data_IF_471485624699
#
_entry.id   IF_471485624699
#
_cell.length_a   1.000
_cell.length_b   1.000
_cell.length_c   1.000
_cell.angle_alpha   90.00
_cell.angle_beta   90.00
_cell.angle_gamma   90.00
#
_symmetry.space_group_name_H-M   'P 1'
#
loop_
_entity.id
_entity.type
_entity.pdbx_description
1 polymer ?
#
# COMPACT_ATOMS: atom_id res chain seq x y z
N UNK A 1 77.19 26.21 15.73
CA UNK A 1 76.23 26.58 14.80
C UNK A 1 74.91 27.42 15.61
N UNK A 2 75.45 28.99 15.30
CA UNK A 2 74.94 29.70 15.81
C UNK A 2 73.49 29.95 15.99
N UNK A 3 72.57 30.18 17.44
CA UNK A 3 71.25 29.94 18.10
C UNK A 3 70.12 30.85 17.54
N UNK A 4 71.11 32.02 16.64
CA UNK A 4 70.45 32.66 15.69
C UNK A 4 69.81 32.33 14.55
N UNK A 5 70.36 31.02 14.27
CA UNK A 5 70.04 30.37 12.76
C UNK A 5 69.48 29.27 12.65
N UNK A 6 69.24 28.94 14.07
CA UNK A 6 67.47 28.06 14.35
C UNK A 6 66.44 28.43 14.23
N UNK A 7 66.82 30.25 14.85
CA UNK A 7 65.18 30.87 15.10
C UNK A 7 64.66 31.30 13.76
N UNK A 8 65.37 31.80 12.35
CA UNK A 8 65.40 31.87 11.59
C UNK A 8 64.81 30.50 10.59
N UNK A 9 65.42 29.31 11.02
CA UNK A 9 64.77 28.19 10.05
C UNK A 9 63.91 27.74 10.33
N UNK A 10 63.15 27.74 11.74
CA UNK A 10 62.01 27.41 12.54
C UNK A 10 60.66 28.55 11.87
N UNK A 11 61.06 29.73 11.74
CA UNK A 11 60.25 30.73 11.05
C UNK A 11 59.94 30.36 9.52
N UNK A 12 61.06 29.92 9.15
CA UNK A 12 60.42 29.99 7.62
C UNK A 12 59.54 28.54 7.61
N UNK A 13 59.95 27.29 8.12
CA UNK A 13 58.90 26.59 8.41
C UNK A 13 57.97 26.24 8.68
N UNK A 14 57.49 27.60 9.89
CA UNK A 14 55.77 27.41 10.04
C UNK A 14 55.14 28.64 9.06
N UNK A 15 56.03 29.56 7.87
CA UNK A 15 55.65 29.98 6.83
C UNK A 15 55.19 28.97 5.63
N UNK A 16 55.96 27.72 5.58
CA UNK A 16 55.84 27.38 4.41
C UNK A 16 54.51 26.08 4.39
N UNK A 17 53.88 26.20 5.51
CA UNK A 17 52.54 25.29 5.41
C UNK A 17 51.45 26.00 5.87
N UNK A 18 51.19 27.47 5.08
CA UNK A 18 50.19 28.30 4.85
C UNK A 18 49.62 27.99 3.35
N UNK A 19 49.37 27.11 3.16
CA UNK A 19 48.79 26.62 1.93
C UNK A 19 47.07 27.11 2.22
N UNK A 20 46.78 27.97 1.20
CA UNK A 20 45.55 27.98 0.71
C UNK A 20 44.85 27.27 0.58
N UNK A 21 44.05 27.45 1.92
CA UNK A 21 42.43 26.43 1.32
C UNK A 21 42.02 27.14 1.06
N UNK A 22 42.08 26.76 -0.48
CA UNK A 22 40.95 27.19 -1.61
C UNK A 22 39.65 26.76 -1.23
N UNK A 23 38.94 26.54 -0.61
CA UNK A 23 37.50 26.07 -0.08
C UNK A 23 36.66 27.01 -1.18
N UNK A 24 37.05 26.73 -2.97
CA UNK A 24 36.16 27.06 -3.31
C UNK A 24 35.26 26.07 -3.42
N UNK A 25 34.00 26.35 -2.91
CA UNK A 25 32.60 26.18 -2.99
C UNK A 25 31.81 26.98 -3.71
N UNK A 26 32.58 26.42 -5.07
CA UNK A 26 31.68 26.94 -6.25
C UNK A 26 30.03 27.08 -6.06
N UNK A 27 29.65 27.90 -5.74
CA UNK A 27 28.26 28.38 -5.46
C UNK A 27 27.88 28.68 -7.03
N UNK A 28 26.89 26.84 -7.48
CA UNK A 28 25.96 26.81 -8.52
C UNK A 28 25.33 28.08 -8.59
N UNK A 29 24.91 29.14 -9.34
CA UNK A 29 24.04 29.91 -9.35
C UNK A 29 22.51 29.21 -9.79
N UNK A 30 21.65 28.89 -8.94
CA UNK A 30 20.07 28.57 -9.28
C UNK A 30 20.16 28.83 -10.60
N UNK A 31 19.70 28.52 -11.65
CA UNK A 31 18.81 29.32 -13.06
C UNK A 31 17.56 28.51 -12.81
N UNK A 32 16.62 29.14 -14.22
CA UNK A 32 15.71 28.26 -13.47
C UNK A 32 15.16 26.84 -14.22
N UNK A 33 16.19 26.54 -15.26
CA UNK A 33 16.97 25.26 -16.08
C UNK A 33 16.93 24.81 -14.88
N UNK A 34 17.98 25.00 -13.42
CA UNK A 34 18.30 24.07 -12.24
C UNK A 34 17.26 23.61 -11.80
N UNK A 35 16.32 24.63 -11.73
CA UNK A 35 14.82 24.16 -11.04
C UNK A 35 13.86 22.98 -11.29
N UNK A 36 14.11 22.73 -12.59
CA UNK A 36 13.37 21.95 -13.29
C UNK A 36 13.74 20.21 -13.03
N UNK A 37 15.53 20.20 -13.16
CA UNK A 37 16.02 19.18 -12.81
C UNK A 37 16.18 18.95 -11.29
N UNK A 38 15.61 19.50 -10.09
CA UNK A 38 15.27 19.10 -8.78
C UNK A 38 14.47 17.95 -8.58
N UNK A 39 14.82 17.00 -7.58
CA UNK A 39 14.37 15.89 -7.48
C UNK A 39 13.89 16.24 -6.01
N UNK A 40 12.55 15.82 -5.10
CA UNK A 40 12.46 15.55 -3.94
C UNK A 40 12.17 13.81 -3.57
N UNK A 41 12.63 13.21 -2.75
CA UNK A 41 12.35 12.40 -1.88
C UNK A 41 10.89 12.13 -1.21
N UNK A 42 9.80 12.03 -1.85
CA UNK A 42 8.64 11.78 -1.65
C UNK A 42 7.84 10.23 -1.18
N UNK A 43 8.84 9.60 -0.45
CA UNK A 43 8.67 8.08 -0.04
C UNK A 43 9.97 7.71 -0.04
N UNK A 44 9.75 6.54 1.34
CA UNK A 44 10.84 5.79 1.56
C UNK A 44 10.75 4.97 2.08
N UNK A 45 11.01 3.04 2.34
CA UNK A 45 10.93 2.57 2.69
C UNK A 45 11.64 1.51 2.55
N UNK A 46 12.18 0.75 4.05
CA UNK A 46 13.26 -0.07 4.56
C UNK A 46 12.51 -1.86 4.46
N UNK A 47 12.64 -2.62 3.87
CA UNK A 47 12.51 -3.82 3.99
C UNK A 47 12.83 -4.35 5.67
N UNK A 48 11.66 -5.39 6.05
CA UNK A 48 11.98 -5.84 7.65
C UNK A 48 12.77 -6.07 7.88
N UNK A 49 13.78 -6.91 6.94
CA UNK A 49 14.77 -7.42 7.21
C UNK A 49 15.64 -6.21 7.19
N UNK A 50 16.22 -4.94 6.73
CA UNK A 50 16.81 -3.91 7.12
C UNK A 50 18.30 -4.04 6.14
N UNK A 51 17.98 -4.67 4.54
CA UNK A 51 19.02 -4.96 4.18
C UNK A 51 18.65 -4.21 2.65
N UNK A 52 17.49 -3.94 2.43
CA UNK A 52 16.92 -3.34 1.47
C UNK A 52 16.46 -1.77 1.89
N UNK A 53 16.37 -1.05 0.50
CA UNK A 53 15.66 0.29 0.79
C UNK A 53 15.21 0.80 -0.29
N UNK A 54 14.15 1.75 -0.50
CA UNK A 54 13.55 1.92 -1.54
C UNK A 54 13.01 3.51 -1.00
N UNK A 55 13.51 4.47 -2.38
CA UNK A 55 13.17 5.85 -2.29
C UNK A 55 12.63 5.97 -3.64
N UNK A 56 11.25 6.96 -3.51
CA UNK A 56 10.12 7.73 -4.60
C UNK A 56 10.99 9.02 -4.54
N UNK A 57 11.95 9.28 -5.97
CA UNK A 57 12.20 10.40 -6.36
C UNK A 57 11.44 11.09 -7.10
N UNK A 58 10.66 12.40 -6.95
CA UNK A 58 9.62 12.73 -7.49
C UNK A 58 10.29 14.14 -7.97
N UNK A 59 10.32 14.60 -9.15
CA UNK A 59 10.68 15.72 -9.84
C UNK A 59 9.55 16.55 -9.71
N UNK A 60 9.85 18.10 -10.15
CA UNK A 60 9.08 19.18 -9.94
C UNK A 60 7.41 18.88 -11.00
N UNK A 61 7.96 18.66 -12.34
CA UNK A 61 7.69 18.64 -13.29
C UNK A 61 7.88 16.99 -14.03
N UNK A 62 6.65 16.02 -14.42
CA UNK A 62 7.69 14.36 -14.90
C UNK A 62 6.80 13.52 -14.08
N UNK A 63 7.62 12.04 -14.87
CA UNK A 63 7.13 11.33 -14.00
C UNK A 63 8.36 10.54 -12.21
N UNK A 64 7.31 10.15 -11.59
CA UNK A 64 8.62 10.06 -10.18
C UNK A 64 9.02 9.07 -10.87
N UNK A 65 9.91 8.55 -10.01
CA UNK A 65 10.64 7.19 -10.47
C UNK A 65 11.18 6.31 -8.89
N UNK A 66 11.26 5.36 -8.38
CA UNK A 66 11.57 4.36 -7.17
C UNK A 66 12.66 3.97 -7.67
N UNK A 67 13.87 4.03 -6.64
CA UNK A 67 15.41 3.48 -7.05
C UNK A 67 15.37 2.38 -5.80
N UNK A 68 15.97 1.24 -6.35
CA UNK A 68 15.98 0.46 -4.71
C UNK A 68 17.61 0.20 -4.93
N UNK A 69 18.08 0.13 -3.37
CA UNK A 69 18.95 0.41 -3.26
C UNK A 69 19.72 -0.93 -2.01
N UNK A 70 20.49 -1.66 -1.85
CA UNK A 70 21.11 -2.12 -1.27
C UNK A 70 21.65 -1.08 0.28
N UNK A 71 22.08 -2.24 1.61
CA UNK A 71 22.55 -1.14 2.87
C UNK A 71 23.74 -0.62 2.95
N UNK A 72 24.36 -0.59 1.91
CA UNK A 72 25.77 -0.25 0.94
C UNK A 72 25.70 0.97 0.33
N UNK A 73 24.17 1.54 0.28
CA UNK A 73 23.62 2.66 -1.19
C UNK A 73 23.90 1.98 -1.98
N UNK A 74 24.29 0.83 -2.70
CA UNK A 74 24.56 0.83 -3.83
C UNK A 74 23.28 0.37 -4.52
N UNK A 75 22.91 1.35 -6.00
CA UNK A 75 21.59 0.78 -6.76
C UNK A 75 21.04 -0.39 -7.56
N UNK A 76 20.34 -1.12 -7.36
CA UNK A 76 20.27 -2.20 -7.72
C UNK A 76 18.88 -3.02 -8.40
N UNK A 77 18.16 -1.92 -8.69
CA UNK A 77 16.62 -1.32 -9.48
C UNK A 77 16.24 0.12 -9.56
N UNK A 78 15.75 0.21 -10.61
CA UNK A 78 15.00 1.43 -11.02
C UNK A 78 13.50 1.03 -11.75
N UNK A 79 12.78 1.90 -10.77
CA UNK A 79 10.85 1.67 -11.51
C UNK A 79 10.73 2.99 -11.59
N UNK A 80 10.72 3.31 -13.30
CA UNK A 80 10.27 4.94 -13.46
C UNK A 80 8.27 4.89 -13.51
N UNK A 81 7.73 5.97 -13.53
CA UNK A 81 6.73 6.64 -13.17
C UNK A 81 5.79 5.85 -11.98
N UNK A 82 6.79 5.18 -11.25
CA UNK A 82 6.24 4.43 -9.82
C UNK A 82 5.47 5.47 -8.78
N UNK A 83 4.54 4.72 -8.71
CA UNK A 83 3.57 5.68 -7.24
C UNK A 83 3.38 5.13 -5.93
N UNK A 84 3.29 4.13 -5.96
CA UNK A 84 2.78 3.42 -4.25
C UNK A 84 4.14 2.11 -4.78
N UNK A 85 5.07 2.06 -3.43
CA UNK A 85 5.66 0.74 -3.02
C UNK A 85 5.58 0.07 -2.16
N UNK A 86 5.95 -1.28 -1.87
CA UNK A 86 5.91 -1.96 -0.63
C UNK A 86 6.98 -2.86 -0.30
N UNK A 87 7.55 -3.41 0.03
CA UNK A 87 8.32 -4.71 0.59
C UNK A 87 7.23 -5.74 1.08
N UNK A 88 7.46 -7.01 0.55
CA UNK A 88 7.11 -8.16 1.48
C UNK A 88 7.60 -8.66 2.82
N UNK A 89 6.69 -9.01 3.68
CA UNK A 89 7.01 -9.64 4.33
C UNK A 89 8.05 -10.40 4.79
N UNK A 90 8.47 -11.26 3.66
CA UNK A 90 10.04 -12.25 3.75
C UNK A 90 11.02 -10.96 3.15
N UNK A 91 10.44 -9.79 2.85
CA UNK A 91 11.60 -8.68 2.25
C UNK A 91 12.76 -9.43 0.99
N UNK A 92 11.72 -10.38 0.13
CA UNK A 92 12.32 -10.77 -1.23
C UNK A 92 11.77 -10.31 -1.88
N UNK A 93 10.83 -9.59 -2.22
CA UNK A 93 9.94 -8.94 -2.82
C UNK A 93 9.36 -7.74 -2.65
N UNK A 94 9.82 -6.80 -4.02
CA UNK A 94 9.01 -5.01 -3.84
C UNK A 94 8.47 -5.37 -4.69
N UNK A 95 7.05 -4.52 -4.38
CA UNK A 95 5.71 -4.29 -4.89
C UNK A 95 5.55 -3.22 -5.60
N UNK A 96 6.30 -2.80 -6.97
CA UNK A 96 6.04 -0.98 -7.34
C UNK A 96 4.42 -1.22 -7.98
N UNK A 97 3.46 0.14 -8.13
CA UNK A 97 2.38 0.12 -8.96
C UNK A 97 3.34 1.70 -9.80
N UNK A 98 2.82 1.16 -11.03
CA UNK A 98 3.63 1.94 -12.11
C UNK A 98 2.42 2.97 -12.72
N UNK A 99 2.00 3.96 -13.15
CA UNK A 99 1.30 4.80 -13.59
C UNK A 99 1.63 5.38 -14.93
N UNK A 100 0.67 5.40 -16.02
CA UNK A 100 0.82 5.42 -17.46
C UNK A 100 1.79 6.64 -17.52
N UNK A 101 2.56 7.01 -18.18
CA UNK A 101 3.93 8.04 -18.73
C UNK A 101 2.86 9.90 -18.72
N UNK A 102 3.20 10.43 -17.61
CA UNK A 102 2.58 11.86 -17.46
C UNK A 102 2.10 12.36 -19.29
N UNK A 103 3.34 12.38 -20.08
CA UNK A 103 3.07 13.14 -20.98
C UNK A 103 1.99 12.72 -22.05
N UNK A 104 2.20 11.07 -22.06
CA UNK A 104 0.59 10.11 -22.75
C UNK A 104 -0.71 10.44 -22.19
N UNK A 105 -0.46 10.83 -20.74
CA UNK A 105 -2.01 11.29 -20.35
C UNK A 105 -2.40 12.87 -20.43
N UNK A 106 -1.55 13.71 -20.63
CA UNK A 106 -1.77 14.64 -20.81
C UNK A 106 -1.91 15.10 -22.33
N UNK A 107 -1.18 14.32 -23.13
CA UNK A 107 -1.67 14.81 -24.67
C UNK A 107 -3.02 13.89 -24.74
N UNK A 108 -3.48 12.75 -23.83
CA UNK A 108 -4.90 12.70 -24.66
C UNK A 108 -6.16 13.24 -23.36
N UNK A 109 -5.86 13.72 -22.65
CA UNK A 109 -6.37 14.88 -22.12
C UNK A 109 -6.63 16.15 -23.08
N UNK A 110 -5.44 16.65 -23.42
CA UNK A 110 -5.59 17.49 -24.39
C UNK A 110 -6.90 17.02 -25.60
N UNK A 111 -6.62 16.06 -26.59
CA UNK A 111 -7.56 15.46 -27.15
C UNK A 111 -8.91 15.23 -26.62
N UNK A 112 -9.39 15.52 -25.61
CA UNK A 112 -10.25 15.20 -24.53
C UNK A 112 -10.40 13.68 -24.89
N UNK A 113 -9.95 13.01 -24.53
CA UNK A 113 -10.10 10.98 -24.94
C UNK A 113 -11.12 10.80 -23.49
N UNK A 114 -11.71 9.81 -24.28
CA UNK A 114 -13.50 8.83 -23.12
C UNK A 114 -12.16 8.47 -22.11
N UNK A 115 -12.60 8.52 -20.57
CA UNK A 115 -11.98 7.54 -19.74
C UNK A 115 -11.98 7.14 -19.58
N UNK A 116 -12.65 6.15 -20.11
CA UNK A 116 -12.63 4.46 -20.67
C UNK A 116 -11.64 3.85 -21.22
N UNK A 117 -10.80 5.18 -21.96
CA UNK A 117 -9.80 4.50 -23.43
C UNK A 117 -8.49 4.95 -22.26
N UNK A 118 -8.42 5.76 -21.70
CA UNK A 118 -7.50 6.45 -21.11
C UNK A 118 -6.51 5.25 -20.61
N UNK A 119 -5.11 4.86 -20.92
CA UNK A 119 -4.24 4.15 -19.79
C UNK A 119 -4.52 3.90 -18.44
N UNK A 120 -4.32 2.34 -17.90
CA UNK A 120 -4.40 2.30 -16.73
C UNK A 120 -3.08 1.77 -15.93
N UNK A 121 -2.94 1.94 -14.34
CA UNK A 121 -1.57 2.00 -14.28
C UNK A 121 -1.21 0.32 -14.33
N UNK A 122 0.35 -0.14 -13.92
CA UNK A 122 0.68 -1.66 -13.94
C UNK A 122 1.00 -1.94 -12.46
N UNK A 123 0.82 -3.32 -11.72
CA UNK A 123 1.49 -3.78 -10.73
C UNK A 123 2.82 -4.49 -11.08
N UNK A 124 4.01 -4.23 -10.78
CA UNK A 124 5.29 -4.58 -11.07
C UNK A 124 5.57 -5.63 -9.19
N UNK A 125 5.77 -7.02 -9.49
CA UNK A 125 6.32 -7.85 -8.58
C UNK A 125 7.40 -7.98 -8.64
N UNK A 126 8.77 -7.47 -8.02
CA UNK A 126 10.33 -7.83 -8.40
C UNK A 126 10.82 -8.56 -7.76
N UNK A 127 11.26 -9.49 -7.60
CA UNK A 127 12.18 -10.20 -6.65
C UNK A 127 13.67 -9.98 -6.38
N UNK A 128 13.93 -9.66 -5.40
CA UNK A 128 15.13 -9.20 -5.17
C UNK A 128 16.58 -10.22 -5.42
N UNK A 129 16.22 -11.49 -5.60
CA UNK A 129 16.78 -12.66 -6.20
C UNK A 129 17.04 -12.65 -7.72
N UNK A 130 16.19 -11.81 -8.43
CA UNK A 130 16.19 -11.73 -9.97
C UNK A 130 14.65 -12.18 -10.29
N UNK A 131 14.01 -11.62 -11.06
CA UNK A 131 12.74 -11.66 -11.49
C UNK A 131 12.20 -10.57 -12.21
N UNK A 132 11.35 -10.11 -12.61
CA UNK A 132 10.10 -9.31 -12.61
C UNK A 132 9.02 -10.05 -13.22
N UNK A 133 7.45 -9.94 -12.42
CA UNK A 133 6.17 -9.94 -13.30
C UNK A 133 6.04 -8.41 -13.57
N UNK A 134 5.10 -8.23 -14.63
CA UNK A 134 4.26 -6.93 -14.68
C UNK A 134 2.85 -7.47 -14.99
N UNK A 135 2.49 -6.99 -14.08
CA UNK A 135 0.05 -6.70 -14.27
C UNK A 135 0.43 -5.59 -14.87
N UNK A 136 -0.18 -5.53 -16.37
CA UNK A 136 -1.55 -4.50 -16.75
C UNK A 136 -2.72 -4.07 -16.26
N UNK A 137 -2.98 -2.94 -16.62
CA UNK A 137 -4.33 -2.55 -16.41
C UNK A 137 -4.83 -2.47 -14.65
N UNK A 138 -4.00 -2.33 -14.09
CA UNK A 138 -4.40 -2.67 -12.88
C UNK A 138 -5.18 -1.44 -12.37
N UNK A 139 -6.41 -1.89 -11.70
CA UNK A 139 -7.31 -0.69 -10.86
C UNK A 139 -6.95 -0.14 -9.31
N UNK A 140 -6.40 -1.18 -8.92
CA UNK A 140 -6.21 -1.29 -7.64
C UNK A 140 -5.37 -2.77 -7.15
N UNK A 141 -4.71 -2.80 -5.55
CA UNK A 141 -4.33 -3.82 -5.20
C UNK A 141 -4.07 -3.34 -3.29
N UNK A 142 -3.73 -4.60 -3.11
CA UNK A 142 -3.19 -5.20 -1.23
C UNK A 142 -2.16 -5.83 -1.17
N UNK A 143 -0.91 -5.56 -0.56
CA UNK A 143 -0.12 -6.37 0.04
C UNK A 143 -0.23 -7.07 1.39
N UNK A 144 -0.58 -8.41 1.65
CA UNK A 144 -0.20 -8.88 2.78
C UNK A 144 0.95 -8.54 3.28
N UNK A 145 0.78 -7.77 4.95
CA UNK A 145 1.81 -7.19 5.73
C UNK A 145 2.60 -8.86 5.95
N UNK A 146 2.53 -9.39 6.77
CA UNK A 146 2.88 -10.51 7.05
C UNK A 146 3.13 -11.89 6.37
N UNK A 147 2.54 -11.70 5.42
CA UNK A 147 2.55 -13.17 4.22
C UNK A 147 3.15 -12.87 2.87
N UNK A 148 3.63 -13.32 1.99
CA UNK A 148 3.56 -12.67 0.80
C UNK A 148 2.98 -13.38 0.11
N UNK A 149 1.69 -12.52 0.14
CA UNK A 149 0.65 -12.68 -1.15
C UNK A 149 0.46 -10.95 -1.10
N UNK A 150 -0.65 -10.95 -2.71
CA UNK A 150 -0.77 -9.82 -3.45
C UNK A 150 -2.43 -10.30 -3.91
N UNK A 151 -3.30 -9.30 -3.70
CA UNK A 151 -4.64 -9.46 -4.16
C UNK A 151 -4.84 -7.85 -4.31
N UNK A 152 -5.15 -8.24 -6.24
CA UNK A 152 -5.56 -7.04 -6.95
C UNK A 152 -6.52 -7.18 -7.92
N UNK A 153 -7.36 -6.03 -8.30
CA UNK A 153 -8.22 -6.05 -9.53
C UNK A 153 -7.50 -5.14 -10.94
N UNK A 154 -8.04 -5.78 -11.95
CA UNK A 154 -8.20 -5.63 -13.39
C UNK A 154 -8.79 -5.08 -14.10
N UNK A 155 -8.34 -4.00 -14.77
CA UNK A 155 -9.69 -3.24 -15.74
C UNK A 155 -10.59 -2.68 -15.38
N UNK A 156 -11.12 -2.00 -16.17
CA UNK A 156 -12.05 -0.88 -15.31
C UNK A 156 -13.31 -1.04 -15.07
N UNK A 157 -13.86 -1.98 -15.94
CA UNK A 157 -15.09 -2.78 -15.61
C UNK A 157 -15.16 -3.69 -15.05
N UNK A 158 -14.29 -4.80 -15.06
CA UNK A 158 -13.78 -6.05 -14.16
C UNK A 158 -13.58 -5.99 -12.88
N UNK A 159 -14.27 -6.93 -12.38
CA UNK A 159 -14.68 -6.48 -10.58
C UNK A 159 -13.68 -7.52 -9.96
N UNK A 160 -13.19 -8.98 -11.05
CA UNK A 160 -12.60 -10.10 -10.51
C UNK A 160 -11.37 -9.61 -9.07
N UNK A 161 -11.90 -10.18 -8.61
CA UNK A 161 -9.98 -10.10 -7.92
C UNK A 161 -8.93 -11.57 -7.99
N UNK A 162 -8.23 -11.08 -8.24
CA UNK A 162 -7.00 -11.83 -8.03
C UNK A 162 -6.32 -12.16 -7.12
N UNK A 163 -6.03 -13.01 -6.40
CA UNK A 163 -5.25 -13.77 -5.28
C UNK A 163 -3.92 -14.40 -5.58
N UNK A 164 -2.68 -13.91 -5.71
CA UNK A 164 -1.46 -14.58 -5.90
C UNK A 164 -0.41 -14.66 -5.14
N UNK A 165 0.54 -16.16 -4.30
CA UNK A 165 1.70 -15.24 -3.91
C UNK A 165 2.54 -14.49 -4.86
N UNK A 166 3.42 -13.80 -4.00
CA UNK A 166 4.55 -12.72 -4.69
C UNK A 166 5.60 -13.98 -5.61
N UNK A 167 5.92 -15.28 -5.23
CA UNK A 167 6.56 -15.97 -5.56
C UNK A 167 5.85 -16.54 -7.13
N UNK A 168 6.82 -16.28 -8.11
CA UNK A 168 6.01 -16.61 -9.52
C UNK A 168 6.25 -17.89 -9.71
N UNK A 169 6.76 -19.28 -8.57
CA UNK A 169 7.10 -20.65 -8.63
C UNK A 169 5.90 -21.49 -8.37
N UNK A 170 4.79 -21.06 -7.37
CA UNK A 170 3.71 -21.09 -6.99
C UNK A 170 2.60 -20.86 -7.92
N UNK A 171 1.96 -22.02 -8.41
CA UNK A 171 0.95 -21.88 -9.28
C UNK A 171 -0.57 -21.76 -8.30
N UNK A 172 -0.55 -21.21 -7.13
CA UNK A 172 -1.77 -21.14 -6.05
C UNK A 172 -2.26 -19.83 -6.18
N UNK A 173 -3.07 -19.77 -7.22
CA UNK A 173 -4.10 -18.37 -7.25
C UNK A 173 -5.94 -18.56 -6.93
N UNK A 174 -6.03 -17.51 -6.49
CA UNK A 174 -7.39 -17.43 -6.31
C UNK A 174 -8.35 -16.11 -7.36
N UNK A 175 -9.01 -16.90 -7.40
CA UNK A 175 -10.39 -15.52 -8.10
C UNK A 175 -11.71 -15.45 -7.46
N UNK A 176 -12.51 -14.59 -7.54
CA UNK A 176 -13.66 -14.49 -6.96
C UNK A 176 -14.20 -13.05 -7.93
N UNK A 177 -14.98 -13.32 -8.59
CA UNK A 177 -16.01 -12.36 -8.96
C UNK A 177 -16.48 -11.35 -8.35
N UNK A 178 -16.87 -10.60 -9.33
CA UNK A 178 -17.67 -9.22 -8.85
C UNK A 178 -17.62 -8.53 -7.33
N UNK A 179 -16.28 -8.23 -6.97
CA UNK A 179 -15.85 -8.14 -5.85
C UNK A 179 -15.83 -6.56 -5.66
N UNK A 180 -16.56 -6.07 -4.57
CA UNK A 180 -16.65 -4.63 -4.50
C UNK A 180 -15.69 -4.18 -3.54
N UNK A 181 -14.53 -4.92 -2.43
CA UNK A 181 -14.24 -4.42 -1.62
C UNK A 181 -12.95 -5.57 -1.09
N UNK A 182 -12.15 -5.55 -0.57
CA UNK A 182 -11.28 -6.41 -0.06
C UNK A 182 -10.07 -6.07 0.45
N UNK A 183 -9.64 -6.66 1.61
CA UNK A 183 -8.00 -6.52 2.43
C UNK A 183 -8.26 -7.62 2.88
N UNK A 184 -6.24 -7.24 3.41
CA UNK A 184 -5.92 -8.24 4.25
C UNK A 184 -5.82 -8.29 5.31
N UNK A 185 -5.78 -9.03 6.73
CA UNK A 185 -5.40 -8.86 8.32
C UNK A 185 -4.21 -8.05 8.32
N UNK A 186 -3.78 -7.59 9.19
CA UNK A 186 -2.52 -7.13 9.47
C UNK A 186 -0.95 -8.34 9.72
N UNK A 187 -1.87 -9.04 10.98
CA UNK A 187 -0.59 -10.59 10.90
C UNK A 187 -0.46 -11.38 10.19
N UNK A 188 -1.63 -11.70 9.50
CA UNK A 188 -2.14 -13.05 8.75
C UNK A 188 -1.91 -12.85 7.56
N UNK A 189 -1.97 -14.28 6.52
CA UNK A 189 -2.82 -14.33 5.22
C UNK A 189 -4.18 -14.14 5.11
N UNK A 190 -4.57 -13.79 5.76
CA UNK A 190 -6.38 -13.92 6.09
C UNK A 190 -6.38 -12.98 4.96
N UNK A 191 -7.51 -12.67 4.33
CA UNK A 191 -8.42 -11.78 3.40
C UNK A 191 -9.81 -11.83 3.70
N UNK A 192 -10.84 -11.01 3.36
CA UNK A 192 -11.76 -10.51 3.91
C UNK A 192 -11.87 -10.52 1.76
N UNK A 193 -13.19 -10.32 1.47
CA UNK A 193 -13.65 -9.81 0.16
C UNK A 193 -15.45 -10.07 0.47
N UNK A 194 -15.94 -8.64 0.08
CA UNK A 194 -17.22 -8.23 -0.38
C UNK A 194 -17.31 -8.72 -2.08
N UNK A 195 -18.73 -9.31 -2.21
CA UNK A 195 -19.38 -9.86 -3.55
C UNK A 195 -20.61 -9.82 -3.95
N UNK A 196 -20.77 -9.15 -5.13
CA UNK A 196 -21.97 -9.16 -5.48
C UNK A 196 -22.55 -10.67 -6.11
N UNK A 197 -21.59 -11.04 -6.50
CA UNK A 197 -21.62 -12.69 -6.58
C UNK A 197 -22.11 -12.73 -7.81
N UNK A 198 -21.70 -13.98 -8.75
CA UNK A 198 -22.25 -14.46 -9.97
C UNK A 198 -23.35 -15.06 -10.09
N UNK A 199 -23.96 -15.80 -10.49
CA UNK A 199 -25.50 -16.46 -11.08
C UNK A 199 -24.69 -18.21 -10.61
N UNK A 200 -23.48 -17.75 -10.59
CA UNK A 200 -23.56 -19.76 -10.84
C UNK A 200 -22.76 -20.00 -10.13
N UNK A 201 -21.85 -19.71 -9.29
CA UNK A 201 -20.98 -20.19 -8.73
C UNK A 201 -21.20 -19.25 -7.01
N UNK A 202 -20.81 -18.02 -7.11
CA UNK A 202 -20.60 -17.49 -5.59
C UNK A 202 -22.08 -16.68 -5.23
N UNK A 203 -22.59 -16.71 -3.89
CA UNK A 203 -23.68 -16.02 -3.88
C UNK A 203 -23.02 -14.21 -3.46
N UNK A 204 -23.98 -13.30 -3.40
CA UNK A 204 -23.25 -12.28 -3.20
C UNK A 204 -23.35 -12.46 -1.11
N UNK A 205 -22.23 -11.54 -1.28
CA UNK A 205 -22.09 -11.72 0.26
C UNK A 205 -20.88 -11.42 0.92
N UNK A 206 -20.11 -11.34 2.10
CA UNK A 206 -18.97 -11.27 2.99
C UNK A 206 -18.22 -12.93 2.93
N UNK A 207 -17.13 -12.42 2.07
CA UNK A 207 -16.14 -13.97 2.37
C UNK A 207 -14.54 -13.56 2.94
N UNK A 208 -14.64 -14.57 4.08
CA UNK A 208 -13.18 -14.86 4.40
C UNK A 208 -12.11 -16.35 3.42
N UNK A 209 -11.11 -15.74 3.15
CA UNK A 209 -10.22 -16.56 2.17
C UNK A 209 -8.69 -16.91 3.18
N UNK A 210 -9.15 -18.00 3.59
CA UNK A 210 -7.15 -17.85 3.65
C UNK A 210 -6.17 -18.62 2.76
N UNK A 211 -5.52 -17.65 2.93
CA UNK A 211 -4.58 -18.30 1.31
C UNK A 211 -3.83 -18.91 1.50
N UNK A 212 -3.55 -19.49 2.42
CA UNK A 212 -2.32 -21.04 2.75
C UNK A 212 -3.24 -21.63 2.25
N UNK A 213 -4.30 -22.12 2.78
CA UNK A 213 -4.89 -23.16 2.56
C UNK A 213 -5.92 -23.24 1.59
N UNK A 214 -6.39 -21.68 0.73
CA UNK A 214 -7.39 -22.07 0.08
C UNK A 214 -8.81 -21.85 0.25
N UNK A 215 -9.19 -21.84 1.84
CA UNK A 215 -10.21 -22.31 2.26
C UNK A 215 -10.98 -20.67 2.28
N UNK A 216 -12.47 -20.84 1.33
CA UNK A 216 -13.03 -19.93 0.95
C UNK A 216 -14.37 -20.31 2.25
N UNK A 217 -15.00 -19.39 2.99
CA UNK A 217 -15.84 -19.60 3.63
C UNK A 217 -16.73 -18.03 3.42
N UNK A 218 -18.14 -18.41 3.21
CA UNK A 218 -18.73 -17.25 3.42
C UNK A 218 -19.41 -17.01 4.93
N UNK A 219 -18.84 -15.73 4.97
CA UNK A 219 -18.98 -15.01 6.78
C UNK A 219 -20.58 -15.08 6.61
N UNK A 220 -21.28 -13.61 6.05
CA UNK A 220 -22.56 -13.03 6.10
C UNK A 220 -23.11 -12.81 4.39
N UNK A 221 -23.59 -13.30 4.09
CA UNK A 221 -24.68 -13.74 2.98
C UNK A 221 -25.75 -12.14 2.58
N UNK A 222 -25.77 -11.89 1.67
CA UNK A 222 -26.43 -11.00 1.10
C UNK A 222 -25.91 -9.68 0.27
N UNK A 223 -26.94 -9.16 -0.33
CA UNK A 223 -26.57 -8.10 -1.71
C UNK A 223 -26.40 -6.52 -0.75
N UNK A 224 -26.33 -6.52 0.22
CA UNK A 224 -26.70 -5.00 1.39
C UNK A 224 -25.52 -4.46 1.47
N UNK A 225 -25.12 -3.66 1.69
CA UNK A 225 -24.01 -2.48 2.49
C UNK A 225 -23.70 -3.16 3.08
N UNK A 226 -21.99 -3.35 3.00
CA UNK A 226 -21.36 -3.46 4.01
C UNK A 226 -19.91 -2.69 4.57
N UNK A 227 -20.10 -2.11 5.40
CA UNK A 227 -18.81 -0.89 6.18
C UNK A 227 -18.32 -1.33 6.80
N UNK A 228 -17.00 -0.47 6.98
CA UNK A 228 -15.85 -0.67 8.50
C UNK A 228 -15.82 -2.19 8.43
N UNK A 229 -15.57 -2.88 7.54
CA UNK A 229 -15.08 -4.40 7.65
C UNK A 229 -13.61 -4.60 8.47
N UNK A 230 -13.44 -4.70 9.50
CA UNK A 230 -11.71 -5.07 10.51
C UNK A 230 -12.20 -6.12 10.92
N UNK A 231 -11.00 -6.64 10.83
CA UNK A 231 -10.12 -7.47 11.84
C UNK A 231 -9.68 -7.25 13.18
N UNK A 232 -9.44 -8.25 13.83
CA UNK A 232 -8.44 -8.43 14.73
C UNK A 232 -7.07 -8.53 14.36
N UNK A 233 -6.03 -8.18 15.05
CA UNK A 233 -5.34 -8.06 14.88
C UNK A 233 -4.36 -9.54 14.05
N UNK A 234 -4.61 -10.77 14.37
CA UNK A 234 -4.65 -12.23 13.92
C UNK A 234 -5.20 -12.21 12.71
N UNK A 235 -6.15 -11.72 12.30
CA UNK A 235 -7.30 -12.36 11.15
C UNK A 235 -8.13 -13.15 11.97
N UNK A 236 -8.74 -13.91 12.92
CA UNK A 236 -9.29 -14.93 13.68
C UNK A 236 -10.55 -14.43 13.36
N UNK A 237 -10.79 -12.95 14.14
CA UNK A 237 -12.38 -12.38 14.19
C UNK A 237 -12.65 -11.39 13.07
N UNK A 238 -13.36 -11.13 12.67
CA UNK A 238 -13.82 -10.16 11.76
C UNK A 238 -15.26 -9.47 12.50
N UNK A 239 -15.64 -8.44 12.44
CA UNK A 239 -16.22 -7.20 12.79
C UNK A 239 -16.77 -6.69 11.57
N UNK A 240 -17.60 -6.85 11.92
CA UNK A 240 -18.65 -5.30 10.28
C UNK A 240 -20.01 -4.74 10.75
N UNK A 241 -20.29 -3.38 9.78
CA UNK A 241 -21.48 -2.92 9.77
C UNK A 241 -22.26 -3.67 8.57
N UNK A 242 -23.53 -3.96 8.68
CA UNK A 242 -24.03 -4.37 7.49
C UNK A 242 -25.88 -3.95 7.68
N UNK A 243 -26.19 -3.46 6.05
CA UNK A 243 -27.53 -2.98 6.02
C UNK A 243 -28.00 -3.53 4.80
N UNK A 244 -28.81 -4.38 5.24
CA UNK A 244 -29.61 -5.21 3.75
C UNK A 244 -30.27 -4.04 3.03
N UNK A 245 -30.90 -2.83 3.54
CA UNK A 245 -31.62 -1.81 2.37
C UNK A 245 -30.46 -0.80 1.93
N UNK A 246 -30.09 -1.01 0.38
CA UNK A 246 -29.61 0.03 -0.17
C UNK A 246 -29.60 1.85 0.24
N UNK A 247 -30.93 2.15 0.08
CA UNK A 247 -31.38 3.10 0.13
C UNK A 247 -30.87 3.97 1.33
N UNK A 248 -31.26 3.35 2.62
CA UNK A 248 -31.51 3.84 3.88
C UNK A 248 -30.17 3.27 4.82
N UNK A 249 -28.90 2.46 4.45
CA UNK A 249 -28.28 1.70 4.99
C UNK A 249 -27.85 2.52 6.12
N UNK A 250 -27.82 3.96 6.43
CA UNK A 250 -27.28 4.69 7.11
C UNK A 250 -27.65 4.60 8.88
N UNK A 251 -29.26 4.25 8.05
CA UNK A 251 -30.42 4.18 9.36
C UNK A 251 -30.72 2.87 9.95
N UNK A 252 -30.45 1.79 9.24
CA UNK A 252 -30.59 0.48 9.50
C UNK A 252 -29.58 -0.43 9.79
N UNK A 253 -28.03 0.13 9.95
CA UNK A 253 -27.01 -0.70 10.12
C UNK A 253 -27.10 -1.47 11.55
N UNK A 254 -26.57 -2.60 11.49
CA UNK A 254 -26.71 -3.57 12.50
C UNK A 254 -24.93 -4.21 12.43
N UNK A 255 -24.51 -4.12 13.88
CA UNK A 255 -23.04 -4.35 14.04
C UNK A 255 -23.29 -5.83 14.12
N UNK A 256 -22.48 -6.88 13.14
CA UNK A 256 -22.42 -8.45 13.21
C UNK A 256 -20.55 -9.15 13.44
N UNK A 257 -20.48 -9.83 14.06
CA UNK A 257 -19.28 -10.41 14.59
C UNK A 257 -19.11 -11.92 13.76
N UNK A 258 -18.33 -12.02 13.32
CA UNK A 258 -17.59 -13.19 12.84
C UNK A 258 -16.18 -13.90 14.06
N UNK A 259 -16.00 -15.37 14.72
CA UNK A 259 -15.16 -15.38 14.97
C UNK A 259 -14.79 -16.92 14.53
N UNK A 260 -13.48 -17.03 14.64
CA UNK A 260 -12.32 -18.45 14.17
C UNK A 260 -12.97 -18.49 12.64
N UNK A 261 -13.79 -17.19 11.73
CA UNK A 261 -14.28 -17.54 10.00
C UNK A 261 -15.85 -18.24 10.11
N UNK A 262 -16.19 -18.37 11.46
CA UNK A 262 -17.83 -18.93 11.69
C UNK A 262 -18.05 -18.07 10.55
N UNK A 263 -19.53 -18.12 10.30
CA UNK A 263 -20.62 -17.34 9.67
C UNK A 263 -20.80 -16.40 10.82
N UNK A 264 -20.76 -15.24 10.69
CA UNK A 264 -21.29 -13.96 11.69
C UNK A 264 -22.66 -13.78 11.74
N UNK A 265 -23.15 -13.64 13.42
CA UNK A 265 -23.70 -13.19 14.04
C UNK A 265 -24.30 -11.46 14.38
N UNK A 266 -25.74 -11.66 14.33
CA UNK A 266 -26.15 -10.07 14.43
C UNK A 266 -25.56 -9.59 16.22
N UNK A 267 -24.48 -8.64 16.51
CA UNK A 267 -24.59 -8.31 17.81
C UNK A 267 -25.41 -6.96 18.13
N UNK A 268 -25.79 -6.05 17.37
CA UNK A 268 -26.53 -5.05 18.05
C UNK A 268 -27.24 -4.36 16.52
N UNK A 269 -28.35 -4.09 16.93
CA UNK A 269 -29.40 -3.42 16.11
C UNK A 269 -29.46 -2.14 16.07
N UNK A 270 -30.27 -1.49 15.59
CA UNK A 270 -30.54 0.08 15.88
C UNK A 270 -31.49 -0.12 16.60
N UNK A 271 -31.68 0.07 17.72
CA UNK A 271 -33.17 0.31 18.78
C UNK A 271 -32.31 -0.02 20.06
N UNK A 272 -31.33 -0.77 19.79
CA UNK A 272 -30.64 -1.95 21.12
C UNK A 272 -30.36 -0.92 21.88
N UNK A 273 -29.95 -1.21 23.67
CA UNK A 273 -29.51 -0.45 24.48
C UNK A 273 -27.67 -0.31 24.00
N UNK A 274 -27.00 -1.09 23.49
CA UNK A 274 -25.80 -0.61 22.70
C UNK A 274 -25.47 0.44 22.07
N UNK A 275 -26.44 0.88 21.34
CA UNK A 275 -26.65 2.22 20.05
C UNK A 275 -27.02 3.34 21.18
N UNK A 276 -26.42 4.23 21.18
CA UNK A 276 -27.33 5.08 21.77
C UNK A 276 -27.70 6.14 21.05
N UNK A 277 -29.17 6.73 20.92
CA UNK A 277 -29.72 7.33 19.85
C UNK A 277 -29.23 8.62 19.44
N UNK A 278 -28.80 8.33 18.76
CA UNK A 278 -27.94 9.41 17.41
C UNK A 278 -28.59 10.63 16.89
N UNK A 279 -28.11 12.12 17.82
CA UNK A 279 -27.94 12.69 17.16
C UNK A 279 -27.31 12.93 15.85
N UNK A 280 -27.24 14.07 14.42
CA UNK A 280 -26.68 14.18 12.94
C UNK A 280 -25.00 13.82 13.12
N UNK A 281 -24.38 13.23 13.65
CA UNK A 281 -23.19 12.41 13.65
C UNK A 281 -22.59 11.75 12.59
N UNK A 282 -21.35 12.40 11.81
CA UNK A 282 -21.27 11.99 10.55
C UNK A 282 -20.07 10.37 10.21
N UNK A 283 -19.26 10.16 11.51
CA UNK A 283 -18.50 8.88 11.46
C UNK A 283 -18.61 8.03 12.44
N UNK A 284 -18.12 6.78 12.07
CA UNK A 284 -17.98 5.74 13.38
C UNK A 284 -17.08 4.63 13.58
N UNK A 285 -15.88 4.78 13.83
CA UNK A 285 -14.69 4.06 14.40
C UNK A 285 -14.97 2.48 14.80
N UNK A 286 -14.75 1.30 14.49
CA UNK A 286 -14.62 0.18 14.90
C UNK A 286 -13.37 -0.61 15.25
N UNK A 287 -13.18 -0.32 16.71
CA UNK A 287 -11.97 -1.00 16.94
C UNK A 287 -12.02 -2.06 18.22
N UNK A 288 -11.74 -3.26 17.60
CA UNK A 288 -11.49 -4.36 18.38
C UNK A 288 -9.87 -4.59 19.42
N UNK A 289 -10.47 -4.43 20.89
CA UNK A 289 -9.74 -4.77 21.51
C UNK A 289 -9.08 -6.44 22.05
N UNK A 290 -7.81 -6.57 21.92
CA UNK A 290 -7.76 -8.33 22.17
C UNK A 290 -7.98 -8.56 23.55
N UNK A 291 -8.28 -8.04 24.57
CA UNK A 291 -8.71 -8.83 26.28
C UNK A 291 -9.97 -9.34 26.45
N UNK A 292 -10.19 -10.52 26.31
CA UNK A 292 -10.92 -11.38 26.88
C UNK A 292 -12.34 -11.25 26.68
N UNK A 293 -12.83 -10.20 25.96
CA UNK A 293 -14.20 -9.96 25.69
C UNK A 293 -14.60 -9.02 24.25
N UNK A 294 -14.76 -9.00 22.83
CA UNK A 294 -14.80 -7.93 22.22
C UNK A 294 -15.45 -6.46 22.50
N UNK A 295 -14.97 -5.44 23.13
CA UNK A 295 -15.52 -4.37 23.69
C UNK A 295 -15.41 -3.93 22.54
N UNK A 296 -16.56 -3.08 21.75
CA UNK A 296 -16.53 -2.22 20.90
C UNK A 296 -16.62 -1.15 21.24
N UNK A 297 -15.71 -0.44 21.57
CA UNK A 297 -15.53 1.25 21.57
C UNK A 297 -16.00 2.06 20.24
N UNK A 298 -16.87 2.76 20.38
CA UNK A 298 -16.99 4.11 19.62
C UNK A 298 -16.45 5.41 19.92
N UNK A 299 -15.41 5.61 19.03
CA UNK A 299 -14.69 7.14 18.92
C UNK A 299 -15.85 8.21 17.95
N UNK A 300 -16.13 8.72 18.80
CA UNK A 300 -16.26 10.22 17.67
C UNK A 300 -15.65 10.82 17.37
N UNK A 301 -15.47 10.94 15.75
CA UNK A 301 -14.85 12.25 15.53
C UNK A 301 -15.01 13.41 14.93
#
# INVERSE_FOLDING_TARGET
MDMKHVKYLALVLCIGNLSPVMAQTASKSLTVDNLVAWQRISGQAISDNGKWVACKMEPWEGDAVVNLYDAQGKELATFPRADRFLFSASSDYLVVSQKPGKMIVDSLKIKKTKKEKMPMDALVIYSLSGGREVIDSLKTFRLAEKADWVAFQKGRKDSTLYVQPLNANLSTRYEAPAVKAFNFAEKSGMLYYITAGDKAEEKPGLYLLNTETGVKTLIKEGDGVFKQVTFDEDGANLAFLYCAQKDSCYKAMSLWLSQQGAPATEVAARGNRAFPKMGNQRAWEITIFEECFPVVFWHIA
#
